data_IF_230444972085
#
_entry.id   IF_230444972085
#
_cell.length_a   1.000
_cell.length_b   1.000
_cell.length_c   1.000
_cell.angle_alpha   90.00
_cell.angle_beta   90.00
_cell.angle_gamma   90.00
#
_symmetry.space_group_name_H-M   'P 1'
#
loop_
_entity.id
_entity.type
_entity.pdbx_description
1 polymer ?
#
# COMPACT_ATOMS: atom_id res chain seq x y z
N UNK A 1 -6.72 -14.77 7.10
CA UNK A 1 -7.51 -13.26 6.70
C UNK A 1 -9.47 -13.66 7.26
N UNK A 2 -9.68 -14.90 6.52
CA UNK A 2 -11.28 -15.48 7.17
C UNK A 2 -11.26 -15.30 8.24
N UNK A 3 -10.61 -16.00 9.18
CA UNK A 3 -10.53 -16.50 10.78
C UNK A 3 -10.60 -14.72 11.01
N UNK A 4 -9.76 -13.58 10.56
CA UNK A 4 -9.73 -12.22 11.17
C UNK A 4 -11.07 -11.42 10.76
N UNK A 5 -11.66 -11.62 9.73
CA UNK A 5 -13.18 -11.14 8.82
C UNK A 5 -14.35 -11.72 9.66
N UNK A 6 -14.18 -12.83 10.10
CA UNK A 6 -15.39 -13.98 10.24
C UNK A 6 -15.09 -13.54 12.10
N UNK A 7 -14.16 -13.57 12.81
CA UNK A 7 -14.05 -13.60 14.59
C UNK A 7 -13.97 -11.51 14.46
N UNK A 8 -13.56 -11.02 13.81
CA UNK A 8 -13.51 -9.26 13.43
C UNK A 8 -12.67 -8.98 14.60
N UNK A 9 -11.30 -9.75 13.92
CA UNK A 9 -10.10 -9.65 14.77
C UNK A 9 -9.12 -8.13 14.89
N UNK A 10 -10.02 -7.99 13.48
CA UNK A 10 -9.01 -6.49 12.95
C UNK A 10 -9.80 -5.52 11.99
N UNK A 11 -9.52 -4.32 11.97
CA UNK A 11 -10.14 -3.37 11.32
C UNK A 11 -9.53 -2.62 9.62
N UNK A 12 -8.27 -3.17 9.38
CA UNK A 12 -7.65 -3.20 8.83
C UNK A 12 -6.29 -4.05 8.62
N UNK A 13 -5.96 -3.90 7.15
CA UNK A 13 -4.56 -4.37 6.90
C UNK A 13 -3.62 -4.00 5.85
N UNK A 14 -2.20 -4.05 6.46
CA UNK A 14 -1.40 -4.04 6.12
C UNK A 14 -0.97 -4.39 4.60
N UNK A 15 -0.77 -4.06 3.63
CA UNK A 15 -0.53 -4.46 2.24
C UNK A 15 0.86 -4.41 1.85
N UNK A 16 1.99 -5.58 1.57
CA UNK A 16 3.44 -5.67 1.44
C UNK A 16 3.77 -6.69 0.48
N UNK A 17 3.20 -5.77 -1.14
CA UNK A 17 3.01 -6.45 -2.23
C UNK A 17 3.94 -8.06 -2.57
N UNK A 18 5.35 -7.50 -1.73
CA UNK A 18 6.47 -8.99 -2.22
C UNK A 18 5.93 -9.93 -1.31
N UNK A 19 5.28 -9.47 -0.58
CA UNK A 19 4.89 -11.17 1.08
C UNK A 19 3.93 -11.91 0.26
N UNK A 20 2.73 -11.30 -0.70
CA UNK A 20 1.83 -12.26 -1.09
C UNK A 20 2.47 -13.03 -2.24
N UNK A 21 3.00 -12.85 -3.38
CA UNK A 21 3.55 -13.03 -4.34
C UNK A 21 3.92 -12.77 -6.00
N UNK A 22 2.73 -12.06 -6.12
CA UNK A 22 2.23 -11.23 -7.26
C UNK A 22 1.17 -10.22 -7.30
N UNK A 23 1.36 -9.49 -8.50
CA UNK A 23 0.78 -8.20 -8.25
C UNK A 23 -0.59 -9.09 -8.58
N UNK A 24 -1.29 -9.63 -9.68
CA UNK A 24 -2.46 -10.47 -9.23
C UNK A 24 -3.53 -10.79 -7.67
N UNK A 25 -2.49 -11.32 -7.09
CA UNK A 25 -2.95 -11.96 -5.82
C UNK A 25 -2.77 -11.16 -5.16
N UNK A 26 -2.04 -9.67 -5.24
CA UNK A 26 -1.78 -8.81 -4.38
C UNK A 26 -3.39 -7.77 -4.29
N UNK A 27 -3.86 -7.72 -5.32
CA UNK A 27 -4.75 -6.93 -5.89
C UNK A 27 -6.28 -7.66 -5.39
N UNK A 28 -6.40 -9.00 -5.75
CA UNK A 28 -7.34 -9.77 -5.10
C UNK A 28 -7.46 -9.74 -3.53
N UNK A 29 -6.30 -10.25 -2.95
CA UNK A 29 -6.21 -9.78 -1.31
C UNK A 29 -6.82 -8.15 -0.74
N UNK A 30 -6.45 -6.88 -1.86
CA UNK A 30 -6.55 -6.09 -1.46
C UNK A 30 -8.18 -5.75 -1.63
N UNK A 31 -8.45 -6.35 -2.69
CA UNK A 31 -10.48 -6.20 -3.41
C UNK A 31 -11.25 -6.99 -2.07
N UNK A 32 -10.46 -8.00 -1.69
CA UNK A 32 -11.27 -8.88 -0.48
C UNK A 32 -11.15 -8.20 0.22
N UNK A 33 -10.21 -7.78 1.15
CA UNK A 33 -9.99 -6.88 2.12
C UNK A 33 -11.42 -5.96 2.60
N UNK A 34 -11.24 -4.48 1.20
CA UNK A 34 -12.00 -3.62 1.10
C UNK A 34 -13.43 -4.18 0.80
N UNK A 35 -13.77 -5.47 0.36
CA UNK A 35 -15.42 -5.80 0.53
C UNK A 35 -15.83 -5.75 1.96
N UNK A 36 -14.79 -5.98 3.16
CA UNK A 36 -15.14 -6.50 4.10
C UNK A 36 -15.55 -4.91 4.71
N UNK A 37 -14.98 -3.60 4.39
CA UNK A 37 -14.73 -2.71 5.25
C UNK A 37 -13.81 -2.64 6.16
N UNK A 38 -12.39 -3.07 5.39
CA UNK A 38 -11.29 -3.01 6.67
C UNK A 38 -10.72 -1.77 5.43
N UNK A 39 -9.91 -1.56 6.20
CA UNK A 39 -8.75 -0.25 5.84
C UNK A 39 -7.49 -0.81 5.22
N UNK A 40 -7.21 -0.47 4.34
CA UNK A 40 -5.79 -0.88 3.26
C UNK A 40 -4.68 0.06 3.72
N UNK A 41 -3.79 -0.44 3.94
CA UNK A 41 -2.64 0.33 4.07
C UNK A 41 -1.36 0.04 3.66
N UNK A 42 -1.07 0.34 2.21
CA UNK A 42 -0.01 -0.11 1.38
C UNK A 42 1.38 0.21 2.07
N UNK A 43 2.52 -0.38 1.80
CA UNK A 43 3.52 -0.50 2.88
C UNK A 43 4.93 -0.73 2.01
N UNK A 44 6.05 0.15 2.28
CA UNK A 44 7.28 -0.19 2.16
C UNK A 44 7.91 -1.47 3.06
N UNK A 45 8.92 -1.64 2.76
CA UNK A 45 9.83 -2.31 3.37
C UNK A 45 10.65 -1.88 3.93
N UNK A 46 11.55 -1.99 5.21
CA UNK A 46 12.89 -1.76 5.43
C UNK A 46 14.12 -2.35 4.66
N UNK A 47 14.40 -2.90 4.15
CA UNK A 47 15.11 -3.14 2.61
C UNK A 47 14.68 -2.53 1.06
N UNK A 48 13.90 -1.59 1.14
CA UNK A 48 13.67 -0.77 -0.25
C UNK A 48 14.93 -0.21 -0.03
N UNK A 49 15.72 -0.16 -1.46
CA UNK A 49 16.82 0.39 -1.76
C UNK A 49 16.44 1.55 -3.10
N UNK A 50 17.17 2.68 -3.41
CA UNK A 50 16.85 3.02 -4.30
C UNK A 50 15.60 3.79 -4.97
N UNK A 51 15.17 4.24 -5.87
CA UNK A 51 14.31 5.12 -6.38
C UNK A 51 12.82 4.30 -6.65
N UNK A 52 12.42 3.06 -5.83
CA UNK A 52 11.22 2.56 -6.18
C UNK A 52 10.27 3.28 -5.76
N UNK A 53 9.23 3.39 -6.59
CA UNK A 53 7.85 4.02 -6.01
C UNK A 53 6.63 3.48 -6.24
N UNK A 54 7.07 2.07 -6.58
CA UNK A 54 5.98 1.47 -6.81
C UNK A 54 4.72 1.39 -5.91
N UNK A 55 4.99 1.08 -4.49
CA UNK A 55 3.73 1.39 -3.60
C UNK A 55 3.04 2.65 -3.20
N UNK A 56 3.25 3.34 -3.69
CA UNK A 56 2.65 5.22 -4.24
C UNK A 56 1.98 4.83 -5.31
N UNK A 57 1.94 4.76 -6.67
CA UNK A 57 1.33 4.42 -7.85
C UNK A 57 -0.08 3.33 -7.45
N UNK A 58 0.42 2.24 -6.77
CA UNK A 58 -0.44 1.09 -6.07
C UNK A 58 -1.55 1.59 -5.56
N UNK A 59 -0.72 2.21 -4.40
CA UNK A 59 -1.80 3.04 -3.15
C UNK A 59 -2.74 3.93 -4.25
N UNK A 60 -2.65 4.64 -4.85
CA UNK A 60 -3.29 5.58 -5.68
C UNK A 60 -4.18 4.65 -6.53
N UNK A 61 -4.00 3.52 -7.32
CA UNK A 61 -4.19 2.77 -7.99
C UNK A 61 -5.82 2.15 -7.31
N UNK A 62 -5.22 1.23 -6.13
CA UNK A 62 -6.41 1.02 -5.54
C UNK A 62 -6.89 1.08 -4.33
N UNK A 63 -7.11 2.85 -4.82
CA UNK A 63 -7.48 3.78 -3.72
C UNK A 63 -7.23 3.56 -2.07
N UNK A 64 -6.59 3.00 -1.73
CA UNK A 64 -5.71 2.85 -0.16
C UNK A 64 -6.28 4.01 0.54
N UNK A 65 -6.48 3.18 1.23
CA UNK A 65 -6.79 4.34 2.85
C UNK A 65 -5.64 5.43 3.06
N UNK A 66 -4.65 4.42 3.22
CA UNK A 66 -3.51 4.75 3.41
C UNK A 66 -2.31 4.23 3.06
N UNK A 67 -0.96 5.17 2.77
CA UNK A 67 0.22 4.81 2.79
C UNK A 67 1.22 4.91 3.62
N UNK A 68 1.70 3.99 4.12
CA UNK A 68 3.39 3.53 5.33
C UNK A 68 4.12 3.43 4.43
N UNK A 69 4.79 4.90 4.50
CA UNK A 69 6.04 4.86 3.52
C UNK A 69 7.40 5.24 4.30
N UNK A 70 7.79 5.50 5.44
CA UNK A 70 8.49 5.59 6.21
C UNK A 70 8.39 7.42 6.91
N UNK A 71 9.93 7.22 7.34
CA UNK A 71 10.14 9.20 7.62
C UNK A 71 10.25 9.73 6.36
N UNK A 72 10.21 11.09 6.68
CA UNK A 72 10.72 11.94 5.25
C UNK A 72 12.03 12.43 5.33
N UNK A 73 13.21 11.80 4.90
CA UNK A 73 14.31 11.84 5.43
C UNK A 73 15.26 11.24 4.65
N UNK A 74 15.04 9.70 4.47
CA UNK A 74 15.84 8.94 3.86
C UNK A 74 15.41 8.61 2.17
N UNK A 75 16.39 9.09 1.17
CA UNK A 75 15.98 9.25 -0.40
C UNK A 75 15.11 8.26 -0.85
N UNK A 76 15.17 6.86 -0.38
CA UNK A 76 14.03 5.76 -0.58
C UNK A 76 12.62 5.99 -0.17
N UNK A 77 12.74 6.86 1.04
CA UNK A 77 11.33 7.22 1.52
C UNK A 77 11.03 8.59 0.73
N UNK A 78 11.73 9.48 0.75
CA UNK A 78 11.37 10.70 -0.07
C UNK A 78 10.64 10.61 -1.64
N UNK A 79 11.73 9.66 -2.28
CA UNK A 79 10.91 9.48 -3.36
C UNK A 79 9.48 9.00 -3.78
N UNK A 80 9.23 8.08 -2.85
CA UNK A 80 7.55 8.04 -2.47
C UNK A 80 6.63 8.95 -2.33
N UNK A 81 7.16 10.12 -1.11
CA UNK A 81 6.14 11.19 -1.22
C UNK A 81 6.33 11.67 -2.70
N UNK A 82 7.63 12.01 -2.83
CA UNK A 82 7.71 12.58 -4.46
C UNK A 82 7.03 12.37 -5.25
N UNK A 83 6.55 11.03 -5.98
CA UNK A 83 5.83 10.35 -6.84
C UNK A 83 4.48 10.44 -6.21
N UNK A 84 4.03 10.54 -5.05
CA UNK A 84 2.29 10.61 -4.83
C UNK A 84 2.03 12.46 -5.43
N UNK A 85 3.46 13.45 -4.88
CA UNK A 85 3.17 14.89 -5.65
C UNK A 85 2.93 14.69 -7.02
N UNK A 86 3.85 14.24 -7.26
CA UNK A 86 3.72 14.00 -9.27
C UNK A 86 2.22 13.35 -9.63
N UNK A 87 1.76 12.61 -9.08
CA UNK A 87 0.46 11.90 -9.04
C UNK A 87 -0.50 12.79 -9.16
N UNK A 88 -0.22 13.60 -8.08
CA UNK A 88 -1.57 14.58 -7.62
C UNK A 88 -1.85 15.89 -8.59
N UNK A 89 -0.05 16.56 -8.81
CA UNK A 89 -0.31 17.43 -9.88
C UNK A 89 -0.53 16.86 -11.22
N UNK A 90 -0.84 15.73 -11.60
CA UNK A 90 -1.00 15.36 -12.91
C UNK A 90 -2.07 14.97 -13.24
N UNK A 91 -2.86 15.02 -11.98
CA UNK A 91 -4.80 14.86 -12.22
C UNK A 91 -5.39 15.76 -11.54
N UNK A 92 -4.52 17.06 -11.35
CA UNK A 92 -5.42 18.68 -10.65
C UNK A 92 -5.88 19.18 -12.32
#
# INVERSE_FOLDING_TARGET
MNDVIEKKLATGVIVKPNQVGTLSETLDFIKKAKSHGMAVIVSHRSGDTGEDTFISDLGVAVGADFIKAGAPDRGERVVKYNRLLEIYHSHK
#
